data_IF_282986384161
#
_entry.id   IF_282986384161
#
_cell.length_a   1.000
_cell.length_b   1.000
_cell.length_c   1.000
_cell.angle_alpha   90.00
_cell.angle_beta   90.00
_cell.angle_gamma   90.00
#
_symmetry.space_group_name_H-M   'P 1'
#
loop_
_entity.id
_entity.type
_entity.pdbx_description
1 polymer ?
#
# COMPACT_ATOMS: atom_id res chain seq x y z
N UNK A 1 -9.16 -11.30 -3.50
CA UNK A 1 -10.21 -10.20 -2.62
C UNK A 1 -8.97 -9.14 -2.90
N UNK A 2 -9.63 -8.05 -2.36
CA UNK A 2 -9.37 -6.80 -3.11
C UNK A 2 -8.87 -6.46 -1.62
N UNK A 3 -7.72 -5.80 -1.36
CA UNK A 3 -7.48 -5.14 -0.25
C UNK A 3 -7.88 -3.67 -0.47
N UNK A 4 -8.50 -2.39 0.38
CA UNK A 4 -8.91 -1.28 0.08
C UNK A 4 -7.92 -0.19 1.34
N UNK A 5 -7.25 0.80 0.27
CA UNK A 5 -6.50 1.27 1.37
C UNK A 5 -6.77 2.75 1.01
N UNK A 6 -6.84 3.82 1.98
CA UNK A 6 -6.73 4.86 1.81
C UNK A 6 -5.59 6.12 1.57
N UNK A 7 -5.27 6.17 0.86
CA UNK A 7 -4.05 7.18 0.82
C UNK A 7 -4.17 8.66 1.10
N UNK A 8 -3.08 9.55 1.73
CA UNK A 8 -2.66 10.80 1.10
C UNK A 8 -2.85 11.56 -0.32
N UNK A 9 -3.23 12.19 -0.95
CA UNK A 9 -3.19 12.54 -2.40
C UNK A 9 -1.84 12.69 -3.13
N UNK A 10 -0.55 13.19 -2.19
CA UNK A 10 0.71 13.47 -2.38
C UNK A 10 1.36 11.78 -2.74
N UNK A 11 0.70 10.68 -2.16
CA UNK A 11 0.91 9.52 -2.44
C UNK A 11 0.99 8.68 -3.25
N UNK A 12 -1.02 9.42 -3.46
CA UNK A 12 -1.44 8.38 -4.24
C UNK A 12 -0.86 9.15 -5.96
N UNK A 13 -0.73 10.21 -6.02
CA UNK A 13 -0.18 10.81 -7.29
C UNK A 13 0.95 10.21 -7.55
N UNK A 14 2.40 9.81 -6.68
CA UNK A 14 2.98 9.29 -6.99
C UNK A 14 3.50 7.43 -7.44
N UNK A 15 1.80 7.03 -6.91
CA UNK A 15 1.81 5.66 -7.19
C UNK A 15 1.58 5.43 -8.43
N UNK A 16 0.11 6.74 -8.67
CA UNK A 16 -0.08 6.90 -10.10
C UNK A 16 1.18 7.24 -11.41
N UNK A 17 1.98 8.20 -11.08
CA UNK A 17 3.00 9.10 -11.89
C UNK A 17 3.75 7.57 -12.04
N UNK A 18 3.78 6.28 -11.65
CA UNK A 18 4.84 5.10 -11.42
C UNK A 18 6.39 5.70 -10.19
N UNK A 19 6.33 6.42 -9.91
CA UNK A 19 7.57 6.70 -8.59
C UNK A 19 7.26 6.49 -7.84
N UNK A 20 6.20 5.59 -7.16
CA UNK A 20 5.96 4.47 -6.10
C UNK A 20 5.59 3.06 -5.90
N UNK A 21 6.08 2.42 -5.56
CA UNK A 21 5.96 0.48 -6.02
C UNK A 21 5.61 0.29 -4.89
N UNK A 22 5.71 0.60 -3.81
CA UNK A 22 5.15 -0.41 -2.30
C UNK A 22 4.32 1.25 -1.33
N UNK A 23 3.54 0.64 -0.72
CA UNK A 23 2.80 1.02 0.23
C UNK A 23 2.91 0.24 1.74
N UNK A 24 3.00 1.55 2.72
CA UNK A 24 3.43 0.97 4.05
C UNK A 24 2.61 0.91 4.96
N UNK A 25 2.38 0.55 6.16
CA UNK A 25 1.64 0.27 6.85
C UNK A 25 2.30 0.12 8.33
N UNK A 26 2.02 0.57 9.69
CA UNK A 26 2.69 0.76 10.67
C UNK A 26 3.05 -1.20 11.16
N UNK A 27 3.60 -1.27 11.55
CA UNK A 27 3.78 -2.86 12.30
C UNK A 27 3.42 -3.04 13.67
N UNK A 28 1.65 -3.00 13.62
CA UNK A 28 1.23 -3.10 14.85
C UNK A 28 0.16 -4.12 14.99
N UNK A 29 -0.54 -4.49 16.02
CA UNK A 29 -1.27 -5.24 15.33
C UNK A 29 -2.86 -5.06 14.85
N UNK A 30 -3.36 -4.05 14.72
CA UNK A 30 -4.58 -3.45 13.87
C UNK A 30 -3.56 -4.24 12.01
N UNK A 31 -3.21 -3.56 12.10
CA UNK A 31 -2.46 -3.80 10.32
C UNK A 31 -1.99 -5.22 10.33
N UNK A 32 -1.35 -5.93 11.21
CA UNK A 32 -1.12 -7.52 11.28
C UNK A 32 -2.08 -8.33 10.95
N UNK A 33 -3.79 -8.11 11.88
CA UNK A 33 -4.87 -8.84 11.47
C UNK A 33 -5.40 -8.55 10.23
N UNK A 34 -5.35 -6.83 9.76
CA UNK A 34 -6.20 -6.51 8.62
C UNK A 34 -5.40 -7.28 7.33
N UNK A 35 -4.29 -7.41 7.15
CA UNK A 35 -3.28 -7.21 5.91
C UNK A 35 -3.08 -9.27 6.02
N UNK A 36 -3.29 -9.78 7.24
CA UNK A 36 -3.14 -10.95 6.85
C UNK A 36 -4.05 -11.90 7.12
N UNK A 37 -5.24 -11.69 7.53
CA UNK A 37 -6.32 -12.40 7.72
C UNK A 37 -7.08 -13.15 6.36
N UNK A 38 -6.96 -12.27 5.19
CA UNK A 38 -7.47 -13.02 3.77
C UNK A 38 -6.11 -12.87 2.96
N UNK A 39 -5.94 -13.34 2.27
CA UNK A 39 -5.37 -13.64 1.15
C UNK A 39 -5.57 -12.95 0.01
N UNK A 40 -5.14 -11.65 -0.06
CA UNK A 40 -5.27 -10.63 -1.12
C UNK A 40 -4.65 -10.78 -2.15
N UNK A 41 -5.39 -10.83 -3.87
CA UNK A 41 -4.22 -10.92 -5.02
C UNK A 41 -4.27 -8.94 -5.52
N UNK A 42 -5.34 -8.23 -4.99
CA UNK A 42 -5.40 -6.63 -5.69
C UNK A 42 -5.32 -5.38 -4.30
N UNK A 43 -4.96 -4.71 -4.69
CA UNK A 43 -4.58 -3.33 -3.90
C UNK A 43 -5.84 -2.91 -4.39
N UNK A 44 -6.48 -1.82 -4.02
CA UNK A 44 -7.28 -1.03 -4.47
C UNK A 44 -6.71 0.79 -3.72
N UNK A 45 -6.86 1.23 -4.49
CA UNK A 45 -5.78 2.96 -3.40
C UNK A 45 -6.95 3.86 -3.53
N UNK A 46 -7.27 4.25 -2.37
CA UNK A 46 -8.41 5.29 -2.59
C UNK A 46 -7.64 7.01 -2.94
N UNK A 47 -7.63 7.64 -3.52
CA UNK A 47 -7.46 9.35 -3.35
C UNK A 47 -8.20 10.08 -2.25
N UNK A 48 -7.24 10.01 -1.04
CA UNK A 48 -8.02 10.86 -0.06
C UNK A 48 -9.42 10.45 0.78
N UNK A 49 -10.32 11.33 0.82
CA UNK A 49 -11.36 10.34 0.50
C UNK A 49 -12.85 11.12 -0.39
N UNK A 50 -11.72 11.21 -1.68
CA UNK A 50 -12.47 11.14 -3.16
C UNK A 50 -12.96 9.88 -3.69
N UNK A 51 -13.86 9.69 -4.64
CA UNK A 51 -14.22 8.85 -5.70
C UNK A 51 -13.14 8.27 -6.34
N UNK A 52 -11.69 8.64 -6.01
CA UNK A 52 -11.06 8.46 -7.31
C UNK A 52 -10.11 7.25 -6.93
N UNK A 53 -9.90 5.81 -8.01
CA UNK A 53 -9.56 4.78 -6.94
C UNK A 53 -8.55 4.45 -8.36
N UNK A 54 -7.33 3.31 -8.13
CA UNK A 54 -6.70 2.84 -8.87
C UNK A 54 -6.51 1.51 -8.03
N UNK A 55 -6.38 0.42 -9.36
CA UNK A 55 -6.38 -0.81 -8.26
C UNK A 55 -4.94 -1.49 -9.19
N UNK A 56 -4.16 -2.23 -8.20
CA UNK A 56 -3.10 -2.94 -8.42
C UNK A 56 -2.69 -4.15 -8.18
N UNK A 57 -2.24 -5.29 -9.41
CA UNK A 57 -2.29 -6.45 -8.66
C UNK A 57 -0.98 -6.41 -7.60
N UNK A 58 -1.36 -7.49 -6.30
CA UNK A 58 -0.39 -7.46 -4.96
C UNK A 58 1.30 -8.68 -5.18
N UNK A 59 2.12 -7.79 -5.54
CA UNK A 59 2.98 -9.09 -5.69
C UNK A 59 3.20 -9.77 -4.81
N UNK A 60 3.80 -8.61 -3.27
CA UNK A 60 3.81 -9.46 -1.95
C UNK A 60 3.52 -8.37 -0.76
N UNK A 61 3.05 -8.91 0.39
CA UNK A 61 2.90 -8.14 1.52
C UNK A 61 4.21 -8.63 2.89
N UNK A 62 5.02 -8.27 3.03
CA UNK A 62 6.45 -8.55 3.85
C UNK A 62 5.84 -7.73 5.31
N UNK A 63 7.26 -7.58 5.77
CA UNK A 63 7.79 -7.20 6.68
C UNK A 63 9.33 -6.52 6.75
N UNK A 64 9.65 -5.27 6.55
CA UNK A 64 10.87 -4.87 6.57
C UNK A 64 10.70 -3.35 6.53
N UNK A 65 12.35 -2.77 5.88
CA UNK A 65 12.86 -1.34 5.72
C UNK A 65 11.85 -0.80 4.59
N UNK A 66 11.14 0.02 4.53
CA UNK A 66 10.76 0.96 3.26
C UNK A 66 11.51 1.63 3.23
N UNK A 67 11.14 2.50 1.75
CA UNK A 67 11.86 3.64 1.16
C UNK A 67 11.39 4.78 1.86
N UNK A 68 12.49 5.79 2.37
CA UNK A 68 12.23 7.31 3.15
C UNK A 68 11.06 7.99 2.36
N UNK A 69 11.78 8.15 0.55
CA UNK A 69 11.24 8.91 -0.10
C UNK A 69 9.77 8.91 -0.61
N UNK A 70 9.38 7.32 0.11
CA UNK A 70 8.08 6.96 -0.58
C UNK A 70 7.19 6.72 1.15
N UNK A 71 7.97 7.93 2.13
CA UNK A 71 6.75 8.23 2.91
C UNK A 71 7.49 6.70 4.53
N UNK A 72 8.27 5.37 4.02
CA UNK A 72 8.37 5.08 4.91
C UNK A 72 9.44 5.33 6.26
N UNK A 73 8.99 5.10 7.23
CA UNK A 73 9.59 5.59 8.67
C UNK A 73 10.76 5.03 8.85
N UNK A 74 11.93 5.15 9.30
CA UNK A 74 13.00 4.56 9.74
C UNK A 74 13.27 3.21 10.72
N UNK A 75 11.98 2.53 10.98
CA UNK A 75 11.36 1.63 11.19
C UNK A 75 11.25 0.17 10.59
N UNK A 76 10.81 -0.83 11.43
CA UNK A 76 10.02 -1.94 9.99
C UNK A 76 9.12 -1.66 9.99
N UNK A 77 8.25 -1.95 8.94
CA UNK A 77 6.50 -1.81 8.34
C UNK A 77 6.23 -2.93 7.77
N UNK A 78 5.08 -2.96 7.75
CA UNK A 78 4.39 -3.94 6.72
C UNK A 78 4.66 -3.36 5.25
N UNK A 79 5.17 -3.95 4.11
CA UNK A 79 5.21 -3.69 2.96
C UNK A 79 4.32 -4.23 1.61
N UNK A 80 3.41 -3.19 1.21
CA UNK A 80 2.85 -3.94 0.20
C UNK A 80 3.26 -3.72 -0.98
N UNK A 81 3.97 -4.00 -1.40
CA UNK A 81 4.53 -4.48 -2.92
C UNK A 81 3.93 -4.52 -4.17
N UNK A 82 3.65 -3.93 -5.11
CA UNK A 82 2.09 -4.00 -5.89
C UNK A 82 3.36 -3.84 -7.78
N UNK A 83 2.86 -4.01 -8.53
CA UNK A 83 3.29 -4.10 -9.72
C UNK A 83 2.25 -4.05 -10.65
N UNK A 84 1.25 -4.60 -11.61
CA UNK A 84 0.79 -3.64 -12.44
C UNK A 84 -0.92 -3.08 -12.21
N UNK A 85 -1.15 -2.14 -12.61
CA UNK A 85 -2.19 -1.65 -13.15
C UNK A 85 -3.49 -2.14 -13.34
N UNK A 86 -4.48 -2.95 -12.82
CA UNK A 86 -5.71 -3.34 -13.59
C UNK A 86 -6.80 -2.59 -13.70
#
# INVERSE_FOLDING_TARGET
MTLHLILKTHWYNMIEQGNKREEYRENKPYWKKRLFSHQYTHVCFHRAYTNETMTYTIESISIGRGRAEWGAPSEDVYIIKFSEEV
#
